data_IF_203671533689
#
_entry.id   IF_203671533689
#
_cell.length_a   1.000
_cell.length_b   1.000
_cell.length_c   1.000
_cell.angle_alpha   90.00
_cell.angle_beta   90.00
_cell.angle_gamma   90.00
#
_symmetry.space_group_name_H-M   'P 1'
#
loop_
_entity.id
_entity.type
_entity.pdbx_description
1 polymer ?
#
# COMPACT_ATOMS: atom_id res chain seq x y z
N UNK A 1 11.47 22.31 -5.87
CA UNK A 1 12.06 22.60 -4.24
C UNK A 1 12.49 21.07 -3.43
N UNK A 2 13.18 20.47 -3.41
CA UNK A 2 13.37 18.85 -2.43
C UNK A 2 12.57 19.27 -1.44
N UNK A 3 11.59 19.16 -1.46
CA UNK A 3 10.54 19.15 0.43
C UNK A 3 10.96 17.80 1.60
N UNK A 4 11.92 18.15 2.05
CA UNK A 4 12.80 16.86 2.85
C UNK A 4 11.52 17.14 3.69
N UNK A 5 10.94 15.79 3.43
CA UNK A 5 9.80 14.82 4.14
C UNK A 5 10.86 14.55 5.30
N UNK A 6 10.49 14.31 6.50
CA UNK A 6 11.14 13.41 7.85
C UNK A 6 11.13 11.97 7.65
N UNK A 7 12.24 11.50 7.64
CA UNK A 7 12.37 10.04 6.83
C UNK A 7 12.54 9.77 8.51
N UNK A 8 11.54 8.31 8.47
CA UNK A 8 11.71 7.21 10.02
C UNK A 8 12.32 6.02 9.34
N UNK A 9 12.76 5.06 10.39
CA UNK A 9 13.35 3.72 10.30
C UNK A 9 12.53 2.65 11.00
N UNK A 10 11.76 2.17 10.49
CA UNK A 10 11.08 0.71 11.36
C UNK A 10 12.23 -0.24 11.36
N UNK A 11 12.03 -1.12 12.17
CA UNK A 11 12.95 -2.45 11.85
C UNK A 11 11.49 -3.39 12.84
N UNK A 12 11.60 -4.67 11.83
CA UNK A 12 11.07 -5.73 11.91
C UNK A 12 11.87 -6.54 13.46
N UNK A 13 11.72 -7.72 13.77
CA UNK A 13 11.97 -8.38 15.14
C UNK A 13 13.31 -9.09 14.12
N UNK A 14 13.65 -9.11 12.88
CA UNK A 14 14.66 -10.05 12.65
C UNK A 14 15.80 -8.76 12.39
N UNK A 15 15.40 -7.65 12.56
CA UNK A 15 15.94 -6.10 13.01
C UNK A 15 16.31 -5.30 11.41
N UNK A 16 16.11 -5.83 10.26
CA UNK A 16 15.65 -5.27 9.20
C UNK A 16 14.98 -4.11 8.95
N UNK A 17 15.54 -3.62 7.88
CA UNK A 17 15.05 -1.78 7.89
C UNK A 17 13.34 -1.72 6.98
N UNK A 18 12.36 -1.37 7.43
CA UNK A 18 11.94 -0.47 6.42
C UNK A 18 12.00 1.17 6.76
N UNK A 19 12.40 2.04 5.30
CA UNK A 19 12.36 3.16 5.70
C UNK A 19 11.29 3.81 5.04
N UNK A 20 10.76 4.73 5.99
CA UNK A 20 9.16 5.78 5.45
C UNK A 20 9.48 6.74 5.48
N UNK A 21 8.71 7.68 5.10
CA UNK A 21 8.59 9.31 5.37
C UNK A 21 7.18 9.25 6.07
N UNK A 22 7.74 10.18 7.03
CA UNK A 22 6.46 10.65 8.15
C UNK A 22 5.64 11.98 7.06
N UNK A 23 4.62 11.52 7.28
CA UNK A 23 3.09 12.32 6.66
C UNK A 23 2.59 13.36 8.01
N UNK A 24 2.39 12.63 8.59
CA UNK A 24 1.64 13.21 9.96
C UNK A 24 1.67 12.27 11.18
N UNK A 25 1.75 13.27 12.51
CA UNK A 25 2.18 12.98 13.12
C UNK A 25 1.45 13.61 14.61
N UNK A 26 0.83 13.36 15.67
CA UNK A 26 -0.25 13.25 16.86
C UNK A 26 0.24 12.69 18.34
N UNK A 27 0.10 13.54 19.16
CA UNK A 27 -0.11 12.51 20.39
C UNK A 27 -1.20 12.12 21.10
N UNK A 28 -0.87 10.99 21.30
CA UNK A 28 -2.39 10.43 22.56
C UNK A 28 -2.34 9.85 23.76
N UNK A 29 -2.55 10.16 24.43
CA UNK A 29 -2.07 9.67 26.12
C UNK A 29 -0.57 9.89 26.46
N UNK A 30 0.01 11.38 25.57
CA UNK A 30 1.55 11.01 25.94
C UNK A 30 2.62 10.69 25.08
N UNK A 31 1.42 9.62 24.52
CA UNK A 31 2.50 8.72 23.18
C UNK A 31 2.88 9.77 21.92
N UNK A 32 3.39 9.43 21.22
CA UNK A 32 3.36 10.05 19.82
C UNK A 32 3.26 8.96 18.41
N UNK A 33 2.67 9.50 17.73
CA UNK A 33 2.18 7.93 16.86
C UNK A 33 2.45 9.06 15.55
N UNK A 34 2.55 8.20 14.24
CA UNK A 34 2.84 9.06 13.53
C UNK A 34 1.72 7.94 11.92
N UNK A 35 1.43 8.78 11.00
CA UNK A 35 0.88 8.65 10.33
C UNK A 35 2.21 8.29 8.98
N UNK A 36 2.73 7.27 8.27
CA UNK A 36 4.07 7.19 7.38
C UNK A 36 3.79 6.32 5.95
N UNK A 37 4.46 6.40 5.32
CA UNK A 37 4.44 5.59 3.93
C UNK A 37 5.72 5.19 3.62
N UNK A 38 5.97 3.77 3.02
CA UNK A 38 7.14 3.35 2.32
C UNK A 38 8.27 4.45 1.72
N UNK A 39 9.12 4.62 1.69
CA UNK A 39 10.11 5.52 0.83
C UNK A 39 10.47 4.46 -0.34
N UNK A 40 10.64 3.45 -0.50
CA UNK A 40 10.44 2.14 -1.66
C UNK A 40 8.80 2.05 -1.96
N UNK A 41 8.74 1.64 -3.05
CA UNK A 41 7.39 1.12 -3.57
C UNK A 41 6.63 -0.10 -3.36
N UNK A 42 5.62 -0.27 -2.80
CA UNK A 42 5.24 -1.04 -2.07
C UNK A 42 4.29 -2.04 -3.45
N UNK A 43 4.58 -3.44 -3.33
CA UNK A 43 4.20 -4.16 -4.10
C UNK A 43 3.34 -5.52 -3.41
N UNK A 44 2.17 -6.23 -4.48
CA UNK A 44 1.45 -7.28 -4.15
C UNK A 44 1.89 -8.00 -4.91
N UNK A 45 1.51 -9.17 -4.59
CA UNK A 45 2.17 -10.45 -5.09
C UNK A 45 0.52 -11.12 -5.43
N UNK A 46 0.00 -11.60 -6.63
CA UNK A 46 -1.35 -12.33 -7.10
C UNK A 46 -1.19 -13.79 -8.07
N UNK A 47 -2.15 -14.50 -7.57
CA UNK A 47 -2.06 -15.78 -8.26
C UNK A 47 -2.92 -15.63 -9.42
N UNK A 48 -3.19 -16.06 -10.46
CA UNK A 48 -4.44 -15.93 -11.69
C UNK A 48 -4.81 -17.80 -10.72
N UNK A 49 -6.28 -17.73 -10.41
CA UNK A 49 -7.11 -19.03 -10.73
C UNK A 49 -8.31 -18.85 -11.30
N UNK A 50 -8.23 -20.00 -12.44
CA UNK A 50 -9.30 -20.04 -13.48
C UNK A 50 -8.52 -20.10 -14.70
N UNK A 51 -9.41 -20.67 -15.96
CA UNK A 51 -8.75 -20.35 -17.06
C UNK A 51 -9.08 -19.33 -17.92
N UNK A 52 -9.54 -18.42 -17.12
CA UNK A 52 -9.95 -16.87 -18.20
C UNK A 52 -8.60 -15.93 -17.00
N UNK A 53 -8.21 -15.12 -17.46
CA UNK A 53 -7.32 -13.93 -17.50
C UNK A 53 -7.76 -12.97 -17.08
N UNK A 54 -8.22 -12.65 -15.97
CA UNK A 54 -8.71 -11.16 -15.01
C UNK A 54 -8.41 -10.39 -15.82
N UNK A 55 -9.06 -8.99 -15.91
CA UNK A 55 -9.06 -7.70 -16.35
C UNK A 55 -9.15 -7.41 -15.12
N UNK A 56 -9.68 -7.62 -13.85
CA UNK A 56 -10.26 -6.67 -13.00
C UNK A 56 -10.15 -7.91 -11.92
N UNK A 57 -10.10 -7.66 -10.40
CA UNK A 57 -10.50 -8.34 -9.37
C UNK A 57 -10.93 -8.03 -8.31
N UNK A 58 -12.33 -7.17 -7.98
CA UNK A 58 -13.18 -6.99 -7.25
C UNK A 58 -13.87 -8.25 -6.88
N UNK A 59 -13.81 -8.75 -5.98
CA UNK A 59 -14.72 -10.15 -5.08
C UNK A 59 -16.45 -8.96 -5.18
N UNK A 60 -17.61 -9.82 -5.96
CA UNK A 60 -18.58 -9.85 -6.31
C UNK A 60 -18.77 -8.77 -7.19
N UNK A 61 -18.17 -8.63 -8.68
CA UNK A 61 -18.39 -8.51 -9.54
C UNK A 61 -19.20 -9.21 -10.93
N UNK A 62 -20.56 -9.73 -11.10
CA UNK A 62 -21.11 -10.22 -12.05
C UNK A 62 -20.72 -10.98 -13.21
N UNK A 63 -19.49 -9.93 -13.97
CA UNK A 63 -18.94 -9.81 -15.06
C UNK A 63 -17.37 -10.71 -14.60
N UNK A 64 -16.74 -10.75 -13.86
CA UNK A 64 -15.28 -11.30 -13.57
C UNK A 64 -15.22 -12.41 -14.10
N UNK A 65 -14.06 -12.77 -15.14
CA UNK A 65 -13.66 -13.78 -15.78
C UNK A 65 -12.63 -14.16 -15.20
N UNK A 66 -11.90 -15.02 -14.75
CA UNK A 66 -11.38 -15.68 -13.89
C UNK A 66 -10.94 -15.07 -12.53
N UNK A 67 -10.07 -15.29 -11.36
CA UNK A 67 -9.70 -15.26 -10.36
C UNK A 67 -8.52 -14.45 -9.93
N UNK A 68 -7.89 -13.53 -8.83
CA UNK A 68 -7.08 -12.96 -8.63
C UNK A 68 -7.11 -12.94 -7.26
N UNK A 69 -6.31 -13.86 -6.62
CA UNK A 69 -6.04 -14.42 -5.43
C UNK A 69 -4.64 -14.39 -4.82
N UNK A 70 -4.47 -13.98 -3.40
CA UNK A 70 -3.52 -14.18 -2.56
C UNK A 70 -2.44 -15.24 -2.14
N UNK A 71 -1.12 -15.57 -2.57
CA UNK A 71 -0.76 -17.14 -2.74
C UNK A 71 -0.45 -17.09 -0.93
N UNK A 72 -0.75 -18.47 -0.85
CA UNK A 72 -0.64 -19.19 0.54
C UNK A 72 1.24 -18.59 0.48
N UNK A 73 1.68 -18.42 2.22
CA UNK A 73 2.69 -17.71 2.81
C UNK A 73 4.09 -18.22 1.96
N UNK A 74 3.71 -19.54 2.61
CA UNK A 74 5.14 -21.05 1.97
C UNK A 74 5.11 -20.45 0.57
N UNK A 75 4.05 -20.55 -0.63
CA UNK A 75 4.19 -20.09 -2.00
C UNK A 75 4.81 -18.84 -2.21
N UNK A 76 4.12 -18.27 -1.60
CA UNK A 76 5.04 -16.67 -1.66
C UNK A 76 6.42 -16.55 -1.31
N UNK A 77 6.97 -17.25 0.28
CA UNK A 77 8.12 -17.09 -0.16
C UNK A 77 8.78 -18.02 -1.25
N UNK A 78 8.48 -19.17 -1.39
CA UNK A 78 9.15 -20.13 -2.89
C UNK A 78 9.54 -19.28 -4.28
N UNK A 79 8.37 -18.17 -3.90
CA UNK A 79 8.32 -17.70 -5.22
C UNK A 79 9.48 -16.56 -5.19
N UNK A 80 9.56 -16.06 -3.84
CA UNK A 80 10.66 -15.04 -3.64
C UNK A 80 12.43 -15.22 -4.98
N UNK A 81 12.91 -15.72 -5.44
CA UNK A 81 14.05 -15.72 -5.90
C UNK A 81 13.16 -15.61 -7.77
N UNK A 82 12.34 -16.06 -8.00
CA UNK A 82 11.31 -15.28 -9.11
C UNK A 82 11.34 -14.13 -9.26
N UNK A 83 10.74 -14.01 -8.22
CA UNK A 83 9.57 -12.27 -7.85
C UNK A 83 11.02 -11.49 -8.62
N UNK A 84 12.32 -11.66 -7.50
CA UNK A 84 13.86 -10.92 -7.77
C UNK A 84 14.24 -10.65 -8.88
N UNK A 85 13.96 -11.95 -9.50
CA UNK A 85 14.73 -11.77 -10.55
C UNK A 85 13.68 -11.25 -12.19
N UNK A 86 12.59 -11.59 -12.06
CA UNK A 86 11.69 -10.53 -13.06
C UNK A 86 11.55 -9.24 -12.63
N UNK A 87 11.56 -8.50 -11.88
CA UNK A 87 11.89 -6.94 -11.26
C UNK A 87 13.22 -6.65 -11.33
N UNK A 88 14.21 -7.21 -11.42
CA UNK A 88 15.76 -7.24 -11.76
C UNK A 88 15.93 -6.77 -13.26
N UNK A 89 14.51 -7.40 -13.96
CA UNK A 89 14.80 -7.07 -15.93
C UNK A 89 14.18 -5.64 -15.95
N UNK A 90 13.13 -5.09 -15.07
CA UNK A 90 12.15 -3.24 -14.74
C UNK A 90 13.90 -2.62 -13.89
N UNK A 91 15.04 -3.07 -13.85
CA UNK A 91 15.22 -2.53 -12.90
C UNK A 91 15.42 -2.32 -11.55
N UNK A 92 14.13 -3.01 -11.07
CA UNK A 92 13.63 -3.00 -9.63
C UNK A 92 14.52 -3.98 -8.87
N UNK A 93 14.68 -3.87 -7.45
CA UNK A 93 15.21 -4.77 -6.42
C UNK A 93 14.40 -4.83 -5.27
N UNK A 94 13.74 -5.97 -5.24
CA UNK A 94 13.07 -6.68 -4.11
C UNK A 94 14.08 -6.19 -2.76
N UNK A 95 13.37 -5.35 -1.52
CA UNK A 95 13.68 -5.31 -0.66
C UNK A 95 13.06 -6.51 0.31
N UNK A 96 14.73 -6.94 1.04
CA UNK A 96 14.06 -7.67 2.31
C UNK A 96 13.73 -6.79 3.32
N UNK A 97 12.42 -7.18 4.09
CA UNK A 97 12.12 -6.50 4.88
C UNK A 97 11.18 -7.83 6.09
N UNK A 98 10.96 -8.27 7.42
CA UNK A 98 10.56 -8.79 7.94
C UNK A 98 8.64 -8.19 8.12
N UNK A 99 8.58 -7.49 7.56
CA UNK A 99 7.17 -7.34 7.73
C UNK A 99 6.37 -7.61 6.85
N UNK A 100 4.97 -8.02 6.62
CA UNK A 100 4.16 -8.78 5.59
C UNK A 100 3.97 -7.49 4.42
N UNK A 101 4.35 -6.83 4.38
CA UNK A 101 5.00 -5.35 3.27
C UNK A 101 5.93 -5.77 2.20
N UNK A 102 5.80 -6.26 0.77
CA UNK A 102 7.17 -6.35 0.17
C UNK A 102 6.91 -5.08 -0.30
N UNK A 103 8.37 -4.25 -0.91
CA UNK A 103 8.78 -2.92 -1.24
C UNK A 103 9.85 -3.47 -2.48
N UNK A 104 9.76 -2.23 -3.37
CA UNK A 104 10.56 -2.77 -4.11
C UNK A 104 11.73 -0.89 -4.41
N UNK A 105 12.77 -1.39 -4.71
CA UNK A 105 13.45 -0.15 -4.97
C UNK A 105 13.96 -0.17 -6.61
N UNK A 106 13.47 1.21 -7.26
CA UNK A 106 14.10 1.57 -8.68
C UNK A 106 13.17 2.70 -9.14
N UNK A 107 13.11 2.65 -10.15
CA UNK A 107 12.30 3.55 -11.02
C UNK A 107 10.98 3.09 -11.32
N UNK A 108 10.32 2.74 -11.07
CA UNK A 108 8.68 2.43 -11.48
C UNK A 108 8.33 2.43 -13.30
N UNK A 109 8.15 1.70 -13.75
CA UNK A 109 7.51 1.60 -15.27
C UNK A 109 6.13 3.09 -15.31
N UNK A 110 5.97 3.27 -16.18
CA UNK A 110 5.28 4.45 -16.55
C UNK A 110 3.62 4.05 -16.23
N UNK A 111 3.07 4.32 -16.01
CA UNK A 111 1.40 3.74 -15.62
C UNK A 111 0.83 3.98 -16.96
N UNK A 112 0.50 2.85 -18.00
CA UNK A 112 -0.58 2.61 -19.10
C UNK A 112 -1.91 2.03 -18.84
N UNK A 113 -2.68 2.40 -19.40
CA UNK A 113 -4.28 2.39 -19.28
C UNK A 113 -4.67 0.83 -18.85
N UNK A 114 -4.05 0.00 -19.97
CA UNK A 114 -3.90 -1.42 -20.07
C UNK A 114 -3.46 -2.08 -18.82
N UNK A 115 -2.39 -1.63 -18.20
CA UNK A 115 -1.87 -2.50 -17.01
C UNK A 115 -2.67 -2.22 -15.49
N UNK A 116 -3.32 -1.35 -15.65
CA UNK A 116 -4.31 -0.91 -14.64
C UNK A 116 -6.01 -1.67 -14.13
N UNK A 117 -5.43 -2.40 -13.04
CA UNK A 117 -6.24 -3.40 -12.25
C UNK A 117 -6.87 -2.78 -11.30
N UNK A 118 -8.41 -3.09 -11.03
CA UNK A 118 -9.45 -2.79 -9.74
C UNK A 118 -9.31 -3.87 -8.98
N UNK A 119 -8.28 -3.73 -8.00
CA UNK A 119 -8.42 -5.04 -6.98
C UNK A 119 -9.24 -4.66 -5.84
N UNK A 120 -9.93 -5.37 -4.79
CA UNK A 120 -10.90 -5.09 -3.80
C UNK A 120 -11.52 -6.26 -3.54
N UNK A 121 -12.17 -5.72 -2.37
CA UNK A 121 -12.74 -6.73 -1.60
C UNK A 121 -14.55 -6.57 -1.85
N UNK A 122 -14.58 -5.40 -2.29
CA UNK A 122 -16.03 -4.85 -2.75
C UNK A 122 -15.76 -3.53 -3.63
N UNK A 123 -16.71 -3.61 -4.55
CA UNK A 123 -16.44 -1.91 -5.34
C UNK A 123 -16.41 -0.75 -4.63
N UNK A 124 -16.22 -1.23 -3.50
CA UNK A 124 -16.13 0.39 -2.46
C UNK A 124 -15.06 0.71 -1.64
N UNK A 125 -14.57 -0.56 -1.83
CA UNK A 125 -13.39 -0.66 -1.20
C UNK A 125 -12.03 -1.29 -2.30
N UNK A 126 -12.07 -1.48 -4.05
CA UNK A 126 -11.38 -1.13 -4.76
C UNK A 126 -10.47 -0.27 -4.60
N UNK A 127 -8.93 -0.41 -4.74
CA UNK A 127 -8.47 -0.02 -5.51
C UNK A 127 -7.68 0.23 -6.97
N UNK A 128 -6.54 0.95 -7.34
CA UNK A 128 -6.08 0.87 -8.52
C UNK A 128 -4.67 0.41 -8.01
N UNK A 129 -4.19 -0.71 -9.50
CA UNK A 129 -3.11 -1.25 -9.21
C UNK A 129 -2.46 -1.22 -10.35
N UNK A 130 -1.66 -1.22 -10.65
CA UNK A 130 -0.60 -1.22 -11.96
C UNK A 130 0.04 -2.85 -11.87
N UNK A 131 -0.34 -3.32 -12.85
CA UNK A 131 0.72 -4.63 -12.99
C UNK A 131 2.30 -4.29 -13.61
N UNK A 132 2.58 -4.66 -13.21
CA UNK A 132 4.50 -4.35 -12.97
C UNK A 132 4.83 -5.39 -13.82
N UNK A 133 4.66 -6.66 -13.79
CA UNK A 133 5.51 -7.95 -14.17
C UNK A 133 4.83 -9.64 -13.61
N UNK A 134 4.39 -10.67 -14.88
CA UNK A 134 3.97 -11.62 -14.80
C UNK A 134 5.00 -12.43 -14.87
N UNK A 135 4.84 -13.82 -13.79
CA UNK A 135 5.38 -14.90 -14.16
C UNK A 135 4.62 -15.91 -14.13
N UNK A 136 5.35 -17.28 -14.44
CA UNK A 136 4.59 -18.94 -14.07
C UNK A 136 5.86 -19.27 -12.60
N UNK A 137 5.22 -19.88 -12.08
CA UNK A 137 5.59 -21.12 -11.13
C UNK A 137 4.79 -22.05 -10.83
N UNK A 138 5.13 -23.50 -10.88
CA UNK A 138 4.19 -24.37 -10.15
C UNK A 138 2.92 -24.63 -11.47
N UNK A 139 3.03 -24.12 -12.30
CA UNK A 139 2.33 -24.59 -13.50
C UNK A 139 0.83 -22.99 -13.43
N UNK A 140 1.04 -22.26 -12.40
CA UNK A 140 0.03 -21.29 -12.27
C UNK A 140 0.69 -20.07 -12.58
N UNK A 141 0.21 -18.70 -13.13
CA UNK A 141 0.60 -17.54 -13.59
C UNK A 141 0.71 -16.63 -12.09
N UNK A 142 1.55 -15.93 -12.27
CA UNK A 142 1.66 -14.69 -11.25
C UNK A 142 1.50 -13.53 -11.96
N UNK A 143 1.49 -12.38 -10.89
CA UNK A 143 1.67 -10.77 -11.34
C UNK A 143 1.76 -10.44 -9.94
N UNK A 144 3.21 -9.84 -10.26
CA UNK A 144 3.71 -8.69 -9.53
C UNK A 144 2.84 -7.08 -9.81
N UNK A 145 2.18 -6.79 -8.63
CA UNK A 145 1.10 -5.07 -8.97
C UNK A 145 1.81 -4.44 -8.24
N UNK A 146 1.81 -2.60 -8.16
CA UNK A 146 2.34 -1.83 -6.90
C UNK A 146 1.03 -1.30 -7.38
N UNK A 147 0.33 -0.61 -5.85
CA UNK A 147 -0.87 0.22 -5.69
C UNK A 147 -0.50 1.43 -6.19
N UNK A 148 -1.39 2.23 -7.26
CA UNK A 148 -1.28 3.59 -7.43
C UNK A 148 -1.33 4.66 -6.42
N UNK A 149 -2.11 4.48 -5.48
CA UNK A 149 -1.83 5.42 -4.28
C UNK A 149 -0.87 4.96 -2.96
N UNK A 150 -0.52 5.75 -2.48
CA UNK A 150 0.41 5.97 -1.30
C UNK A 150 0.24 4.62 -0.24
N UNK A 151 0.45 3.57 0.60
CA UNK A 151 0.55 2.80 1.30
C UNK A 151 0.57 3.58 2.17
N UNK A 152 -0.11 3.76 3.28
CA UNK A 152 -0.31 4.52 4.72
C UNK A 152 -0.35 3.30 5.82
N UNK A 153 0.86 3.46 6.43
CA UNK A 153 0.92 2.92 7.97
C UNK A 153 1.30 3.70 9.07
N UNK A 154 0.68 2.93 10.33
CA UNK A 154 0.64 3.87 11.63
C UNK A 154 2.14 3.07 12.58
N UNK A 155 2.67 4.00 12.96
CA UNK A 155 3.86 3.82 13.55
C UNK A 155 3.74 4.08 14.97
N UNK A 156 4.14 3.59 15.96
CA UNK A 156 4.59 4.19 17.29
C UNK A 156 6.03 4.94 17.43
N UNK A 157 6.27 5.93 17.76
CA UNK A 157 7.36 6.64 18.21
C UNK A 157 7.42 7.36 19.61
N UNK A 158 8.07 6.05 20.68
CA UNK A 158 8.01 6.31 21.89
C UNK A 158 9.30 7.41 22.59
N UNK A 159 9.27 7.81 23.41
CA UNK A 159 10.05 8.79 23.99
C UNK A 159 11.23 7.73 24.40
N UNK A 160 11.22 6.90 24.84
CA UNK A 160 12.11 6.01 25.57
C UNK A 160 12.05 4.21 24.08
N UNK A 161 12.97 4.02 23.53
CA UNK A 161 13.43 2.85 22.70
C UNK A 161 12.79 3.13 20.93
N UNK A 162 12.75 2.15 20.16
CA UNK A 162 12.92 2.10 18.85
C UNK A 162 11.65 2.46 18.10
N UNK A 163 11.03 2.91 17.38
CA UNK A 163 9.80 3.12 16.55
C UNK A 163 9.58 1.80 16.42
N UNK A 164 7.72 2.07 16.26
CA UNK A 164 8.13 0.17 15.61
C UNK A 164 6.45 0.36 14.66
N UNK A 165 6.22 -0.50 13.73
CA UNK A 165 4.90 -0.50 13.38
C UNK A 165 3.82 -1.46 14.04
N UNK A 166 2.68 -0.43 14.15
CA UNK A 166 1.65 -1.21 14.75
C UNK A 166 0.80 -1.87 13.98
N UNK A 167 0.19 -3.22 14.47
CA UNK A 167 -0.20 -4.31 13.87
C UNK A 167 -1.58 -4.46 14.15
N UNK A 168 -2.11 -5.47 13.83
CA UNK A 168 -3.91 -5.62 14.49
C UNK A 168 -4.08 -5.95 15.65
N UNK A 169 -2.72 -6.41 16.39
CA UNK A 169 -3.22 -6.73 17.65
C UNK A 169 -3.06 -5.45 18.34
N UNK A 170 -2.80 -4.14 18.31
CA UNK A 170 -3.42 -3.19 19.24
C UNK A 170 -4.65 -2.71 18.99
N UNK A 171 -5.36 -2.17 20.23
CA UNK A 171 -6.77 -1.94 20.41
C UNK A 171 -7.22 -1.31 19.33
N UNK A 172 -8.35 -1.68 19.00
CA UNK A 172 -9.18 -1.22 17.98
C UNK A 172 -9.86 0.30 17.60
N UNK A 173 -10.33 0.41 19.34
CA UNK A 173 -10.14 2.46 19.75
C UNK A 173 -9.08 3.06 19.33
N UNK A 174 -7.87 2.16 19.19
CA UNK A 174 -7.04 3.23 18.78
C UNK A 174 -6.87 3.35 17.02
N UNK A 175 -6.79 2.75 16.68
CA UNK A 175 -7.24 2.72 15.08
C UNK A 175 -8.14 4.08 14.81
N UNK A 176 -9.20 3.46 15.74
CA UNK A 176 -10.31 4.71 15.12
C UNK A 176 -10.24 5.99 15.42
N UNK A 177 -9.14 6.04 16.50
CA UNK A 177 -8.54 7.63 17.22
C UNK A 177 -7.75 8.05 15.96
N UNK A 178 -6.53 7.04 15.62
CA UNK A 178 -5.56 7.35 14.71
C UNK A 178 -6.27 7.92 13.18
N UNK A 179 -6.91 7.06 12.60
CA UNK A 179 -8.03 7.30 11.55
C UNK A 179 -8.44 8.86 11.39
N UNK A 180 -8.93 9.12 12.46
CA UNK A 180 -10.10 10.40 12.97
C UNK A 180 -9.05 11.74 12.83
N UNK A 181 -8.01 11.04 13.19
CA UNK A 181 -6.64 12.30 13.47
C UNK A 181 -5.73 12.55 12.39
N UNK A 182 -5.37 11.85 11.84
CA UNK A 182 -4.13 11.49 10.78
C UNK A 182 -5.07 11.23 9.32
N UNK A 183 -6.32 10.95 9.10
CA UNK A 183 -6.55 10.71 7.87
C UNK A 183 -8.05 11.48 7.56
N UNK A 184 -8.88 11.85 8.37
CA UNK A 184 -9.77 12.61 8.26
C UNK A 184 -9.88 14.35 8.36
N UNK A 185 -8.44 14.62 8.44
CA UNK A 185 -8.49 16.05 8.23
C UNK A 185 -8.44 16.98 7.09
N UNK A 186 -8.73 16.14 6.06
CA UNK A 186 -8.92 16.74 4.49
C UNK A 186 -10.55 16.93 4.25
N UNK A 187 -11.26 16.16 4.96
CA UNK A 187 -12.90 16.80 4.76
C UNK A 187 -13.20 18.82 4.86
N UNK A 188 -11.98 19.07 5.51
CA UNK A 188 -12.61 20.45 5.72
C UNK A 188 -12.79 21.61 4.77
N UNK A 189 -12.44 20.80 3.16
CA UNK A 189 -12.30 21.99 2.09
C UNK A 189 -13.27 21.56 0.98
N UNK A 190 -14.96 21.70 1.74
CA UNK A 190 -16.03 22.21 0.58
C UNK A 190 -16.91 23.20 1.01
N UNK A 191 -16.89 24.03 2.26
CA UNK A 191 -18.14 24.60 2.41
C UNK A 191 -17.53 26.44 2.09
N UNK A 192 -17.03 26.86 1.21
CA UNK A 192 -16.36 27.95 0.39
C UNK A 192 -16.31 28.45 -1.00
N UNK A 193 -17.70 29.76 -0.84
CA UNK A 193 -18.22 30.42 -1.64
C UNK A 193 -19.33 30.24 -2.59
N UNK A 194 -20.13 30.24 -2.12
CA UNK A 194 -21.78 31.53 -2.84
C UNK A 194 -22.19 32.34 -1.80
N UNK A 195 -21.20 33.28 -1.95
CA UNK A 195 -21.53 34.76 -1.56
C UNK A 195 -22.52 35.36 -2.25
N UNK A 196 -23.71 35.63 -1.79
CA UNK A 196 -25.05 36.35 -2.37
C UNK A 196 -24.56 37.59 -3.88
N UNK A 197 -24.79 37.27 -4.79
CA UNK A 197 -25.17 38.53 -5.35
C UNK A 197 -26.64 38.76 -5.00
N UNK A 198 -26.64 39.87 -4.40
CA UNK A 198 -27.57 40.96 -4.42
C UNK A 198 -28.64 41.42 -5.23
N UNK A 199 -29.47 40.94 -5.49
CA UNK A 199 -30.32 41.89 -6.71
C UNK A 199 -30.79 42.97 -6.29
N UNK A 200 -30.30 43.96 -6.65
CA UNK A 200 -30.69 45.13 -6.72
C UNK A 200 -31.42 45.34 -7.50
N UNK A 201 -32.95 45.65 -7.80
CA UNK A 201 -33.91 46.30 -8.32
C UNK A 201 -34.76 46.77 -7.31
#
# INVERSE_FOLDING_TARGET
>A
MTESHETLVLRDEQNQPLKCEILRQVVIDEQTYALVTPVDAVIKVLVWEGEEEPSQAVNGDANMEGILDEPDPEELQATLPTIQAVLGELNLTLQQNGFDILTVQGELPPVEEEDVFELGESEEDAQEFQLLATFFYQEKKYGIFTPLDPVLLYAALPDEGDPYLLTPDEPPELFDQLYALLLDLDEEWEDGDDEEDEDED
#
